data_IF_470058329070
#
_entry.id   IF_470058329070
#
_cell.length_a   1.000
_cell.length_b   1.000
_cell.length_c   1.000
_cell.angle_alpha   90.00
_cell.angle_beta   90.00
_cell.angle_gamma   90.00
#
_symmetry.space_group_name_H-M   'P 1'
#
loop_
_entity.id
_entity.type
_entity.pdbx_description
1 polymer ?
#
# COMPACT_ATOMS: atom_id res chain seq x y z
N UNK A 1 2.34 21.65 6.69
CA UNK A 1 1.75 20.40 7.50
C UNK A 1 1.92 18.90 6.31
N UNK A 2 2.04 17.90 6.99
CA UNK A 2 3.41 16.23 6.68
C UNK A 2 1.55 16.00 6.24
N UNK A 3 2.33 15.86 4.35
CA UNK A 3 1.33 14.95 3.63
C UNK A 3 2.44 13.99 2.62
N UNK A 4 1.66 13.17 2.27
CA UNK A 4 2.25 12.03 1.49
C UNK A 4 1.32 11.47 0.49
N UNK A 5 2.23 10.90 -0.81
CA UNK A 5 1.67 10.22 -1.63
C UNK A 5 2.10 8.61 -1.90
N UNK A 6 1.41 7.64 -1.88
CA UNK A 6 1.29 6.16 -1.54
C UNK A 6 0.67 5.54 -2.35
N UNK A 7 0.88 4.26 -2.63
CA UNK A 7 -0.07 3.19 -3.14
C UNK A 7 -0.21 2.17 -2.65
N UNK A 8 -1.26 1.24 -2.82
CA UNK A 8 -1.45 -0.21 -1.97
C UNK A 8 -2.05 -0.94 -3.05
N UNK A 9 -1.62 -2.31 -2.07
CA UNK A 9 -2.62 -3.35 -2.63
C UNK A 9 -3.47 -3.86 -1.73
N UNK A 10 -4.80 -4.49 -2.04
CA UNK A 10 -5.87 -5.03 -1.55
C UNK A 10 -5.78 -6.21 -1.58
N UNK A 11 -5.56 -7.37 -0.71
CA UNK A 11 -6.22 -8.44 -0.92
C UNK A 11 -7.32 -9.26 0.22
N UNK A 12 -7.59 -10.50 0.22
CA UNK A 12 -8.51 -11.17 1.02
C UNK A 12 -7.93 -12.23 1.99
N UNK A 13 -6.67 -12.47 2.27
CA UNK A 13 -5.72 -12.60 3.11
C UNK A 13 -4.49 -12.67 3.39
N UNK A 14 -3.50 -12.78 4.56
CA UNK A 14 -2.21 -12.80 5.07
C UNK A 14 -1.65 -13.60 3.96
N UNK A 15 -2.00 -14.50 4.07
CA UNK A 15 -0.91 -15.65 3.15
C UNK A 15 -0.99 -14.87 1.81
N UNK A 16 -2.11 -14.56 0.67
CA UNK A 16 -1.27 -13.49 -0.25
C UNK A 16 -1.07 -12.23 -0.29
N UNK A 17 -0.90 -11.81 0.91
CA UNK A 17 -0.64 -10.59 0.91
C UNK A 17 0.89 -10.75 0.96
N UNK A 18 1.72 -11.22 1.93
CA UNK A 18 3.17 -12.30 2.00
C UNK A 18 3.43 -11.93 0.89
N UNK A 19 2.81 -13.24 -0.06
CA UNK A 19 3.11 -13.72 -1.29
C UNK A 19 3.69 -12.54 -2.29
N UNK A 20 2.61 -11.30 -2.37
CA UNK A 20 2.58 -10.90 -3.14
C UNK A 20 4.21 -9.88 -2.80
N UNK A 21 4.14 -9.51 -1.37
CA UNK A 21 5.11 -8.64 -0.62
C UNK A 21 6.64 -9.07 -1.10
N UNK A 22 6.83 -10.69 -1.06
CA UNK A 22 8.20 -11.47 -1.53
C UNK A 22 7.95 -11.17 -2.92
N UNK A 23 7.16 -11.22 -3.88
CA UNK A 23 7.22 -11.36 -5.07
C UNK A 23 7.57 -9.71 -5.22
N UNK A 24 7.33 -8.67 -4.75
CA UNK A 24 8.28 -7.10 -4.75
C UNK A 24 9.47 -7.26 -4.57
N UNK A 25 9.49 -7.61 -3.49
CA UNK A 25 11.30 -7.78 -2.97
C UNK A 25 11.88 -8.57 -3.79
N UNK A 26 11.47 -9.81 -4.68
CA UNK A 26 12.37 -9.93 -5.57
C UNK A 26 12.26 -9.58 -7.00
N UNK A 27 11.44 -8.51 -6.80
CA UNK A 27 12.16 -7.74 -8.19
C UNK A 27 10.96 -7.25 -9.32
N UNK A 28 9.64 -7.65 -8.81
CA UNK A 28 8.29 -7.46 -9.37
C UNK A 28 7.89 -6.30 -8.80
N UNK A 29 7.46 -5.05 -10.04
CA UNK A 29 6.90 -3.84 -9.40
C UNK A 29 5.60 -3.64 -9.11
N UNK A 30 5.45 -2.79 -8.07
CA UNK A 30 4.69 -2.46 -7.04
C UNK A 30 3.40 -2.43 -8.06
N UNK A 31 3.32 -1.64 -8.77
CA UNK A 31 2.28 -1.15 -10.08
C UNK A 31 2.06 -2.12 -10.48
N UNK A 32 2.24 -3.16 -11.26
CA UNK A 32 2.14 -4.43 -12.02
C UNK A 32 1.76 -5.47 -10.99
N UNK A 33 2.01 -5.78 -9.95
CA UNK A 33 1.22 -6.72 -9.03
C UNK A 33 0.09 -5.72 -8.41
N UNK A 34 -0.24 -4.69 -8.73
CA UNK A 34 -1.09 -4.10 -7.85
C UNK A 34 -2.27 -4.12 -8.97
N UNK A 35 -2.18 -4.07 -9.94
CA UNK A 35 -2.77 -3.97 -11.42
C UNK A 35 -3.65 -5.90 -11.59
N UNK A 36 -2.74 -6.10 -11.05
CA UNK A 36 -3.07 -8.06 -11.44
C UNK A 36 -3.88 -8.29 -10.04
N UNK A 37 -3.40 -8.29 -8.85
CA UNK A 37 -4.03 -8.89 -7.68
C UNK A 37 -4.61 -7.75 -7.02
N UNK A 38 -4.57 -6.69 -6.59
CA UNK A 38 -5.21 -5.87 -6.04
C UNK A 38 -7.39 -5.52 -6.26
N UNK A 39 -7.40 -5.99 -5.19
CA UNK A 39 -8.98 -5.55 -5.25
C UNK A 39 -9.66 -4.48 -4.90
N UNK A 40 -8.91 -3.56 -4.66
CA UNK A 40 -9.10 -2.31 -4.92
C UNK A 40 -9.29 -1.64 -5.98
N UNK A 41 -10.22 -0.41 -6.20
CA UNK A 41 -10.63 0.17 -7.54
C UNK A 41 -9.14 1.36 -7.91
N UNK A 42 -7.98 1.27 -7.27
CA UNK A 42 -7.14 1.99 -7.66
C UNK A 42 -6.06 1.31 -8.30
N UNK A 43 -6.36 0.00 -7.71
CA UNK A 43 -5.24 -0.85 -8.94
C UNK A 43 -5.31 -0.38 -10.40
N UNK A 44 -6.09 -0.07 -10.78
CA UNK A 44 -6.11 0.60 -12.54
C UNK A 44 -5.60 1.26 -12.42
N UNK A 45 -4.84 2.38 -10.98
CA UNK A 45 -3.57 3.08 -11.36
C UNK A 45 -2.35 2.84 -10.38
N UNK A 46 -2.03 1.62 -10.72
CA UNK A 46 -1.05 0.74 -9.60
C UNK A 46 -1.61 1.02 -8.28
N UNK A 47 -2.59 1.02 -8.16
CA UNK A 47 -2.85 1.23 -6.84
C UNK A 47 -1.92 2.56 -6.02
N UNK A 48 -2.43 3.29 -6.52
CA UNK A 48 -1.66 5.27 -6.35
C UNK A 48 -3.59 5.56 -5.74
N UNK A 49 -2.95 6.11 -4.26
CA UNK A 49 -3.87 6.76 -3.46
C UNK A 49 -3.75 8.74 -3.77
N UNK A 50 -2.98 8.60 -4.91
CA UNK A 50 -2.78 10.30 -4.98
C UNK A 50 -2.01 10.52 -3.50
N UNK A 51 -2.19 11.94 -3.41
CA UNK A 51 -1.98 13.23 -2.20
C UNK A 51 -2.80 13.12 -1.02
N UNK A 52 -2.38 12.75 0.17
CA UNK A 52 -3.01 12.88 1.51
C UNK A 52 -2.45 13.33 2.46
N UNK A 53 -3.01 14.06 3.74
CA UNK A 53 -2.44 14.09 5.01
C UNK A 53 -3.17 13.35 6.06
N UNK A 54 -2.23 13.55 7.47
CA UNK A 54 -3.16 12.43 8.41
C UNK A 54 -4.51 12.39 8.62
N UNK A 55 -4.89 11.69 9.05
CA UNK A 55 -6.41 11.21 9.35
C UNK A 55 -7.03 11.36 7.97
N UNK A 56 -6.63 11.45 7.06
CA UNK A 56 -7.70 10.88 5.98
C UNK A 56 -7.64 9.54 5.25
N UNK A 57 -6.83 8.82 6.27
CA UNK A 57 -7.12 6.90 5.57
C UNK A 57 -7.84 6.23 7.03
N UNK A 58 -7.78 5.08 6.75
CA UNK A 58 -7.70 4.40 8.13
C UNK A 58 -6.81 4.63 9.28
N UNK A 59 -6.81 3.92 10.38
CA UNK A 59 -6.33 4.28 11.79
C UNK A 59 -4.78 3.56 11.24
N UNK A 60 -4.90 2.46 11.03
CA UNK A 60 -3.74 1.78 10.26
C UNK A 60 -3.14 1.79 9.09
N UNK A 61 -3.55 2.55 8.25
CA UNK A 61 -2.77 2.77 7.62
C UNK A 61 -2.10 4.28 7.67
N UNK A 62 -3.02 5.11 7.96
CA UNK A 62 -2.51 6.56 8.65
C UNK A 62 -0.55 6.26 9.19
N UNK A 63 -1.01 5.11 10.28
CA UNK A 63 0.12 5.25 11.09
C UNK A 63 1.04 4.58 10.42
N UNK A 64 0.74 3.60 9.36
CA UNK A 64 1.78 3.02 8.41
C UNK A 64 2.60 4.06 7.24
N UNK A 65 2.08 4.77 7.28
CA UNK A 65 2.50 5.91 6.06
C UNK A 65 3.31 6.92 7.05
N UNK A 66 2.69 7.64 7.78
CA UNK A 66 3.94 8.51 8.85
C UNK A 66 4.81 8.15 9.61
N UNK A 67 4.78 6.88 9.61
CA UNK A 67 6.31 6.19 9.97
C UNK A 67 6.80 5.43 8.97
N UNK A 68 6.95 5.37 7.84
CA UNK A 68 7.49 4.30 7.11
C UNK A 68 8.51 5.61 6.28
N UNK A 69 9.69 5.01 5.86
CA UNK A 69 10.42 5.54 4.74
C UNK A 69 9.54 5.42 3.66
N UNK A 70 9.96 6.54 2.69
CA UNK A 70 9.61 6.61 1.43
C UNK A 70 10.03 5.49 0.64
N UNK A 71 9.32 4.77 -0.15
CA UNK A 71 9.87 3.45 -0.81
C UNK A 71 10.16 2.05 -0.75
N UNK A 72 9.81 2.06 1.40
CA UNK A 72 9.66 0.80 1.84
C UNK A 72 8.17 0.33 1.40
N UNK A 73 8.11 -0.96 1.12
CA UNK A 73 6.97 -1.74 1.12
C UNK A 73 6.82 -2.25 2.41
N UNK A 74 5.61 -1.66 2.92
CA UNK A 74 4.75 -2.17 4.33
C UNK A 74 3.96 -3.22 4.67
N UNK A 75 4.11 -4.41 5.26
CA UNK A 75 2.46 -4.99 5.66
C UNK A 75 2.99 -6.19 5.59
N UNK A 76 2.07 -7.27 5.55
CA UNK A 76 0.78 -7.25 5.73
C UNK A 76 0.28 -6.24 6.56
N UNK A 77 -0.71 -5.86 6.12
CA UNK A 77 -1.49 -4.31 7.37
C UNK A 77 -3.07 -4.74 7.04
N UNK A 78 -3.75 -5.11 8.54
CA UNK A 78 -5.16 -5.49 8.03
C UNK A 78 -5.74 -4.70 8.54
N UNK A 79 -6.89 -4.24 8.02
CA UNK A 79 -8.28 -3.42 7.80
C UNK A 79 -9.09 -3.84 7.79
N UNK A 80 -10.21 -2.92 8.12
CA UNK A 80 -11.59 -3.82 7.83
C UNK A 80 -12.03 -4.51 6.42
N UNK A 81 -11.26 -4.16 5.56
CA UNK A 81 -11.64 -4.25 4.17
C UNK A 81 -10.45 -5.62 3.57
N UNK A 82 -9.87 -6.06 4.45
CA UNK A 82 -8.76 -7.15 4.52
C UNK A 82 -7.41 -6.83 4.68
N UNK A 83 -6.16 -7.28 3.73
CA UNK A 83 -4.98 -7.09 4.00
C UNK A 83 -4.21 -6.37 2.68
N UNK A 84 -3.39 -5.64 3.53
CA UNK A 84 -2.70 -4.13 2.58
C UNK A 84 -1.18 -4.36 2.47
N UNK A 85 -0.56 -4.09 1.42
CA UNK A 85 0.48 -4.14 1.47
C UNK A 85 0.35 -2.01 0.87
N UNK A 86 1.50 -1.43 1.65
CA UNK A 86 1.42 -0.11 1.09
C UNK A 86 3.46 0.30 1.03
N UNK A 87 2.94 1.25 0.04
CA UNK A 87 4.49 1.77 0.02
C UNK A 87 4.28 3.07 -0.07
N UNK A 88 4.80 4.38 0.37
CA UNK A 88 5.12 5.28 0.20
C UNK A 88 5.97 5.60 -0.50
N UNK A 89 5.54 6.81 -1.78
CA UNK A 89 6.24 6.96 -2.85
C UNK A 89 6.42 8.41 -2.92
N UNK A 90 6.08 9.28 -2.16
CA UNK A 90 6.85 10.84 -1.26
C UNK A 90 5.69 10.99 -0.34
N UNK A 91 6.91 11.69 0.34
CA UNK A 91 6.20 12.38 1.63
C UNK A 91 6.63 14.23 1.43
N UNK A 92 5.82 14.65 1.38
CA UNK A 92 5.69 16.29 1.85
C UNK A 92 5.98 17.30 3.10
#
# INVERSE_FOLDING_TARGET
>A
MARAEARHILVDTEVECQKLKDEIANGSKFETVAQAHSKCPSSRDGGSLGEFGPGQMVPEFDKAVFSSDVGEVVGPIKTQFGWHLLEVTKRI
#
